data_IF_986636921086
#
_entry.id   IF_986636921086
#
_cell.length_a   1.000
_cell.length_b   1.000
_cell.length_c   1.000
_cell.angle_alpha   90.00
_cell.angle_beta   90.00
_cell.angle_gamma   90.00
#
_symmetry.space_group_name_H-M   'P 1'
#
loop_
_entity.id
_entity.type
_entity.pdbx_description
1 polymer ?
#
# COMPACT_ATOMS: atom_id res chain seq x y z
N UNK A 1 -8.85 -7.86 -6.11
CA UNK A 1 -10.33 -8.90 -6.86
C UNK A 1 -11.14 -8.90 -5.63
N UNK A 2 -11.32 -8.95 -4.18
CA UNK A 2 -12.24 -9.33 -3.17
C UNK A 2 -13.25 -7.90 -3.67
N UNK A 3 -12.81 -6.67 -4.08
CA UNK A 3 -13.18 -5.30 -4.15
C UNK A 3 -13.90 -5.38 -5.12
N UNK A 4 -13.73 -6.42 -6.61
CA UNK A 4 -14.39 -6.06 -7.51
C UNK A 4 -15.49 -7.66 -7.15
N UNK A 5 -15.44 -8.36 -6.38
CA UNK A 5 -16.24 -9.46 -6.46
C UNK A 5 -15.85 -10.89 -6.98
N UNK A 6 -14.32 -11.23 -7.23
CA UNK A 6 -13.83 -12.15 -7.92
C UNK A 6 -13.09 -12.76 -7.13
N UNK A 7 -12.97 -12.52 -5.81
CA UNK A 7 -12.84 -13.46 -4.40
C UNK A 7 -13.27 -12.91 -3.22
N UNK A 8 -13.75 -14.46 -2.42
CA UNK A 8 -14.43 -13.64 -1.11
C UNK A 8 -13.08 -13.28 -0.60
N UNK A 9 -13.75 -12.54 0.57
CA UNK A 9 -13.45 -12.09 1.72
C UNK A 9 -12.66 -12.56 2.78
N UNK A 10 -13.44 -13.90 2.84
CA UNK A 10 -12.97 -15.03 3.40
C UNK A 10 -11.61 -15.32 3.48
N UNK A 11 -11.15 -15.45 2.36
CA UNK A 11 -9.47 -15.68 2.11
C UNK A 11 -8.42 -14.42 2.35
N UNK A 12 -8.84 -13.56 2.53
CA UNK A 12 -7.81 -12.15 2.64
C UNK A 12 -7.86 -12.36 4.23
N UNK A 13 -6.21 -12.11 5.09
CA UNK A 13 -5.85 -11.81 6.06
C UNK A 13 -6.76 -10.63 6.87
N UNK A 14 -6.73 -10.51 8.15
CA UNK A 14 -7.60 -9.87 8.35
C UNK A 14 -6.26 -8.45 8.81
N UNK A 15 -6.83 -7.01 8.52
CA UNK A 15 -6.35 -5.76 9.26
C UNK A 15 -6.87 -4.85 9.77
N UNK A 16 -7.53 -4.93 10.58
CA UNK A 16 -8.06 -3.86 11.58
C UNK A 16 -7.69 -2.33 11.17
N UNK A 17 -8.63 -1.73 10.65
CA UNK A 17 -8.02 -0.14 10.42
C UNK A 17 -8.05 1.07 12.17
N UNK A 18 -8.23 0.00 12.88
CA UNK A 18 -8.04 0.58 13.96
C UNK A 18 -6.37 0.64 14.25
N UNK A 19 -5.39 -0.07 13.71
CA UNK A 19 -4.13 0.14 13.70
C UNK A 19 -3.23 1.56 13.58
N UNK A 20 -4.51 2.07 12.98
CA UNK A 20 -4.08 3.90 12.76
C UNK A 20 -4.16 4.24 14.42
N UNK A 21 -4.69 3.56 15.19
CA UNK A 21 -4.95 4.63 16.65
C UNK A 21 -3.62 3.80 17.51
N UNK A 22 -3.55 2.76 17.19
CA UNK A 22 -2.38 2.72 18.20
C UNK A 22 -1.42 3.72 18.67
N UNK A 23 -0.70 3.74 19.96
CA UNK A 23 -0.46 4.88 20.43
C UNK A 23 1.60 4.46 20.05
N UNK A 24 1.99 5.55 19.62
CA UNK A 24 3.84 5.17 19.01
C UNK A 24 4.52 4.45 20.33
N UNK A 25 3.96 4.63 20.92
CA UNK A 25 4.83 3.68 22.14
C UNK A 25 4.74 2.48 22.56
N UNK A 26 3.29 1.53 21.42
CA UNK A 26 2.94 0.24 21.44
C UNK A 26 3.59 -0.34 19.86
N UNK A 27 4.19 -1.59 20.93
CA UNK A 27 5.59 -2.23 19.67
C UNK A 27 4.57 -2.81 18.02
N UNK A 28 2.94 -2.84 18.23
CA UNK A 28 2.46 -2.78 17.16
C UNK A 28 1.60 -1.35 16.54
N UNK A 29 2.42 -0.44 16.09
CA UNK A 29 2.18 0.47 15.49
C UNK A 29 2.48 1.05 14.17
N UNK A 30 1.99 1.97 13.35
CA UNK A 30 2.07 1.93 11.89
C UNK A 30 3.49 2.57 11.76
N UNK A 31 3.83 3.75 12.93
CA UNK A 31 5.58 4.06 12.76
C UNK A 31 6.55 3.18 12.83
N UNK A 32 6.12 1.64 14.10
CA UNK A 32 7.39 0.95 13.71
C UNK A 32 7.31 -0.12 11.95
N UNK A 33 6.44 0.00 11.41
CA UNK A 33 6.63 -0.18 9.84
C UNK A 33 7.35 0.96 8.75
N UNK A 34 8.03 0.44 7.77
CA UNK A 34 8.77 1.30 6.84
C UNK A 34 7.82 2.19 5.75
N UNK A 35 8.40 3.18 5.46
CA UNK A 35 7.32 4.07 5.18
C UNK A 35 6.43 3.27 4.28
N UNK A 36 6.83 2.86 2.58
CA UNK A 36 6.37 1.68 2.11
C UNK A 36 5.48 1.11 2.24
N UNK A 37 5.25 0.48 3.73
CA UNK A 37 4.45 -0.80 4.34
C UNK A 37 3.59 0.27 4.70
N UNK A 38 3.51 1.60 5.27
CA UNK A 38 2.47 2.55 5.79
C UNK A 38 1.59 2.95 5.17
N UNK A 39 2.23 3.46 3.65
CA UNK A 39 1.40 3.81 2.86
C UNK A 39 0.61 2.66 2.10
N UNK A 40 0.71 1.12 2.41
CA UNK A 40 0.08 0.24 1.62
C UNK A 40 -0.77 -0.31 2.89
N UNK A 41 -0.66 -0.38 4.26
CA UNK A 41 -1.32 -0.57 5.51
C UNK A 41 -2.80 -0.12 5.74
N UNK A 42 -1.93 1.32 5.93
CA UNK A 42 -3.38 2.76 5.74
C UNK A 42 -4.69 2.50 4.91
N UNK A 43 -4.42 2.76 3.63
CA UNK A 43 -5.65 2.37 2.69
C UNK A 43 -6.62 1.23 2.38
N UNK A 44 -5.11 0.10 3.01
CA UNK A 44 -5.61 -1.52 2.80
C UNK A 44 -6.59 -1.55 4.14
N UNK A 45 -6.37 -0.97 4.98
CA UNK A 45 -7.13 -0.53 6.24
C UNK A 45 -8.46 -0.09 6.36
N UNK A 46 -8.72 0.59 5.65
CA UNK A 46 -9.98 1.45 5.05
C UNK A 46 -10.89 0.71 3.45
N UNK A 47 -10.04 -0.05 2.70
CA UNK A 47 -10.86 -1.15 1.74
C UNK A 47 -11.13 -2.11 2.95
N UNK A 48 -10.51 -2.91 3.72
CA UNK A 48 -10.89 -3.86 4.40
C UNK A 48 -12.29 -3.56 6.01
N UNK A 49 -12.16 -2.44 6.14
CA UNK A 49 -13.46 -2.29 7.03
C UNK A 49 -14.19 -1.44 6.23
N UNK A 50 -14.51 -1.27 5.04
CA UNK A 50 -15.47 -0.55 4.19
C UNK A 50 -16.09 -2.14 3.50
N UNK A 51 -15.26 -2.96 3.18
CA UNK A 51 -15.71 -4.01 2.33
C UNK A 51 -16.56 -3.79 1.41
N UNK A 52 -16.42 -2.73 -0.03
CA UNK A 52 -17.24 -2.12 -0.97
C UNK A 52 -17.11 -3.10 -1.96
N UNK A 53 -17.88 -2.99 -2.93
CA UNK A 53 -18.34 -4.30 -3.97
C UNK A 53 -18.47 -3.28 -4.78
N UNK A 54 -17.76 -3.33 -5.92
CA UNK A 54 -17.67 -2.74 -7.25
C UNK A 54 -17.90 -3.36 -8.61
N UNK A 55 -19.20 -3.45 -9.17
CA UNK A 55 -19.29 -4.48 -10.19
C UNK A 55 -18.53 -4.16 -11.37
N UNK A 56 -17.89 -5.29 -12.09
CA UNK A 56 -17.08 -5.11 -13.55
C UNK A 56 -18.01 -5.79 -14.31
N UNK A 57 -17.70 -5.11 -15.41
CA UNK A 57 -18.37 -6.19 -16.82
C UNK A 57 -18.41 -7.53 -17.03
N UNK A 58 -19.14 -8.30 -17.67
CA UNK A 58 -19.51 -9.20 -17.85
C UNK A 58 -18.07 -9.99 -18.17
N UNK A 59 -17.17 -9.67 -19.05
CA UNK A 59 -16.00 -9.21 -19.77
C UNK A 59 -14.91 -9.37 -18.98
N UNK A 60 -14.97 -9.35 -17.34
CA UNK A 60 -13.68 -8.80 -16.57
C UNK A 60 -14.09 -10.05 -15.58
N UNK A 61 -14.78 -10.80 -15.33
CA UNK A 61 -14.91 -12.07 -14.67
C UNK A 61 -14.27 -13.55 -14.88
N UNK A 62 -13.71 -13.68 -13.87
CA UNK A 62 -12.45 -14.28 -13.43
C UNK A 62 -12.88 -15.79 -13.20
N UNK A 63 -14.30 -16.08 -13.10
CA UNK A 63 -14.42 -17.58 -13.41
C UNK A 63 -13.82 -19.13 -13.81
N UNK A 64 -13.23 -18.59 -14.85
CA UNK A 64 -12.43 -19.37 -15.78
C UNK A 64 -11.22 -20.27 -15.08
N UNK A 65 -10.58 -18.97 -14.37
CA UNK A 65 -9.38 -19.25 -13.38
C UNK A 65 -9.50 -20.09 -12.15
N UNK A 66 -11.17 -20.65 -11.75
CA UNK A 66 -10.99 -21.26 -10.70
C UNK A 66 -11.03 -22.76 -10.89
N UNK A 67 -9.92 -23.64 -10.45
CA UNK A 67 -10.07 -25.20 -10.47
C UNK A 67 -11.22 -25.71 -10.38
N UNK A 68 -11.76 -25.14 -9.09
CA UNK A 68 -13.40 -26.19 -8.70
C UNK A 68 -14.41 -24.57 -8.54
N UNK A 69 -15.32 -24.63 -8.73
CA UNK A 69 -16.75 -23.82 -8.24
C UNK A 69 -16.21 -23.08 -7.07
N UNK A 70 -16.30 -21.50 -7.15
CA UNK A 70 -15.94 -20.91 -6.09
C UNK A 70 -17.15 -21.17 -5.23
N UNK A 71 -18.20 -21.49 -5.03
CA UNK A 71 -18.76 -22.15 -3.37
C UNK A 71 -18.35 -23.23 -2.78
N UNK A 72 -17.28 -23.98 -3.61
CA UNK A 72 -16.71 -24.65 -3.13
C UNK A 72 -15.37 -24.59 -2.93
N UNK A 73 -14.66 -23.43 -3.04
CA UNK A 73 -13.25 -23.15 -2.59
C UNK A 73 -13.16 -22.77 -1.06
N UNK A 74 -12.35 -23.79 -0.49
CA UNK A 74 -11.98 -23.88 1.24
C UNK A 74 -11.06 -22.34 1.09
N UNK A 75 -11.71 -21.35 2.03
CA UNK A 75 -10.22 -20.45 2.06
C UNK A 75 -9.75 -20.58 3.48
N UNK A 76 -9.49 -21.64 4.06
CA UNK A 76 -9.05 -22.20 5.80
C UNK A 76 -7.65 -22.65 5.40
N UNK A 77 -6.76 -22.18 6.23
CA UNK A 77 -5.62 -21.95 6.10
C UNK A 77 -4.79 -23.55 6.30
N UNK A 78 -4.55 -24.20 5.94
CA UNK A 78 -3.97 -26.01 6.21
C UNK A 78 -2.75 -25.57 7.64
N UNK A 79 -3.06 -25.96 9.32
CA UNK A 79 -2.42 -25.86 10.35
C UNK A 79 -1.51 -26.83 10.22
N UNK A 80 -0.57 -26.53 10.79
CA UNK A 80 0.60 -27.49 11.12
C UNK A 80 0.00 -29.02 12.20
N UNK A 81 0.45 -29.49 12.31
CA UNK A 81 0.23 -30.96 13.05
C UNK A 81 0.64 -30.26 14.25
N UNK A 82 1.73 -29.94 14.51
CA UNK A 82 2.15 -29.56 15.78
C UNK A 82 1.20 -28.25 16.26
N UNK A 83 0.82 -28.33 17.34
CA UNK A 83 -0.04 -27.09 17.60
C UNK A 83 0.39 -25.36 18.15
N UNK A 84 2.16 -25.78 18.65
CA UNK A 84 2.74 -24.44 18.85
C UNK A 84 3.55 -23.80 17.91
N UNK A 85 3.25 -23.86 16.55
CA UNK A 85 4.33 -23.55 15.94
C UNK A 85 3.82 -21.99 15.38
N UNK A 86 4.75 -21.27 14.59
CA UNK A 86 4.71 -19.44 14.62
C UNK A 86 3.00 -19.66 13.50
N UNK A 87 3.28 -20.42 12.74
CA UNK A 87 1.95 -20.60 11.75
C UNK A 87 1.00 -20.43 12.17
N UNK A 88 0.87 -21.47 13.29
CA UNK A 88 -0.27 -21.68 14.05
C UNK A 88 -0.90 -20.91 14.55
N UNK A 89 0.04 -19.79 15.33
CA UNK A 89 0.24 -18.65 16.29
C UNK A 89 -0.93 -17.68 15.73
N UNK A 90 -0.07 -17.36 14.25
CA UNK A 90 -0.61 -16.72 13.61
C UNK A 90 -2.21 -16.46 12.81
N UNK A 91 -2.04 -17.94 12.17
CA UNK A 91 -3.83 -18.67 12.15
C UNK A 91 -4.71 -18.09 13.29
N UNK A 92 -4.18 -18.73 14.28
CA UNK A 92 -5.43 -18.47 15.28
C UNK A 92 -5.09 -16.78 15.91
N UNK A 93 -4.70 -15.72 15.56
CA UNK A 93 -4.49 -14.52 16.07
C UNK A 93 -4.86 -14.02 14.83
N UNK A 94 -5.11 -14.56 13.16
CA UNK A 94 -5.53 -14.26 12.11
C UNK A 94 -7.37 -14.12 12.78
N UNK A 95 -7.59 -15.25 13.23
CA UNK A 95 -9.33 -15.84 13.44
C UNK A 95 -9.69 -14.66 14.48
N UNK A 96 -9.03 -14.76 15.49
CA UNK A 96 -9.69 -13.36 16.22
C UNK A 96 -9.90 -12.25 15.97
N UNK A 97 -8.56 -11.47 14.96
CA UNK A 97 -9.03 -9.57 14.31
C UNK A 97 -10.16 -10.39 13.22
N UNK A 98 -10.74 -11.63 12.33
CA UNK A 98 -11.49 -11.64 11.69
C UNK A 98 -12.76 -11.64 12.15
N UNK A 99 -13.00 -12.13 13.51
CA UNK A 99 -14.04 -12.28 14.48
C UNK A 99 -14.20 -10.39 15.01
N UNK A 100 -13.32 -9.89 15.16
CA UNK A 100 -13.27 -8.67 15.25
C UNK A 100 -14.31 -7.12 14.30
N UNK A 101 -13.64 -7.73 13.31
CA UNK A 101 -13.47 -7.37 11.55
C UNK A 101 -14.70 -7.48 11.37
N UNK A 102 -15.84 -8.74 11.64
CA UNK A 102 -17.28 -9.09 11.38
C UNK A 102 -18.04 -8.80 12.33
N UNK A 103 -17.76 -8.15 13.86
CA UNK A 103 -18.51 -7.33 14.54
C UNK A 103 -18.96 -6.04 14.06
N UNK A 104 -20.40 -5.60 14.46
CA UNK A 104 -21.02 -4.82 13.88
C UNK A 104 -19.14 -3.25 14.01
N UNK A 105 -20.05 -2.05 12.86
CA UNK A 105 -18.98 -0.76 13.03
C UNK A 105 -19.29 -0.10 14.38
N UNK A 106 -18.31 -0.16 15.03
CA UNK A 106 -18.32 0.97 16.32
C UNK A 106 -17.90 1.56 15.94
N UNK A 107 -18.36 3.03 16.87
CA UNK A 107 -17.41 4.40 17.00
C UNK A 107 -16.11 4.41 16.81
N UNK A 108 -15.42 3.74 17.54
CA UNK A 108 -14.22 3.23 17.43
C UNK A 108 -13.47 3.06 15.62
N UNK A 109 -14.12 2.36 15.05
CA UNK A 109 -13.75 2.05 13.62
C UNK A 109 -13.59 2.90 12.96
N UNK A 110 -15.25 3.48 13.18
CA UNK A 110 -15.05 5.39 12.22
C UNK A 110 -14.20 6.44 12.38
N UNK A 111 -13.53 6.61 13.81
CA UNK A 111 -12.58 7.55 14.12
C UNK A 111 -11.30 6.68 13.27
N UNK A 112 -11.15 5.45 13.46
CA UNK A 112 -10.19 5.16 12.85
C UNK A 112 -9.89 4.91 11.45
N UNK A 113 -11.17 5.18 10.38
CA UNK A 113 -11.58 5.38 9.13
C UNK A 113 -10.98 6.92 8.87
N UNK A 114 -11.86 7.58 9.83
CA UNK A 114 -11.70 9.25 9.67
C UNK A 114 -10.13 9.65 10.00
N UNK A 115 -9.64 8.85 10.62
CA UNK A 115 -8.01 9.31 11.28
C UNK A 115 -7.19 8.61 9.61
N UNK A 116 -7.60 7.60 9.36
CA UNK A 116 -6.63 6.73 8.32
C UNK A 116 -6.56 8.19 6.98
N UNK A 117 -7.93 8.11 6.89
CA UNK A 117 -8.21 8.47 5.56
C UNK A 117 -7.47 10.14 5.67
N UNK A 118 -7.44 10.96 6.63
CA UNK A 118 -6.91 12.02 6.71
C UNK A 118 -5.04 11.75 6.50
N UNK A 119 -4.50 11.03 7.57
CA UNK A 119 -3.03 10.43 6.66
C UNK A 119 -2.74 10.25 5.64
N UNK A 120 -3.93 9.70 4.86
CA UNK A 120 -3.76 9.08 3.52
C UNK A 120 -3.66 10.60 2.81
N UNK A 121 -4.71 11.12 2.82
CA UNK A 121 -4.42 12.72 1.50
C UNK A 121 -3.42 13.65 2.27
N UNK A 122 -3.06 13.59 4.10
CA UNK A 122 -2.47 14.71 3.73
C UNK A 122 -0.65 13.85 2.92
N UNK A 123 -0.67 13.08 2.99
CA UNK A 123 0.97 12.46 2.36
C UNK A 123 0.37 12.03 0.47
N UNK A 124 -0.78 12.46 0.14
CA UNK A 124 -1.32 12.23 -1.46
C UNK A 124 -0.32 13.79 -1.81
N UNK A 125 -0.38 15.00 -0.81
CA UNK A 125 -0.81 16.42 -1.83
C UNK A 125 0.97 16.56 -2.33
N UNK A 126 1.75 16.00 -1.91
CA UNK A 126 2.91 16.34 -1.94
C UNK A 126 4.41 15.29 -3.04
N UNK A 127 3.45 14.36 -3.25
CA UNK A 127 4.49 12.31 -3.22
C UNK A 127 4.50 12.19 -4.92
N UNK A 128 3.92 12.61 -5.65
CA UNK A 128 3.81 11.97 -7.03
C UNK A 128 2.60 10.67 -6.71
N UNK A 129 1.52 10.63 -5.40
CA UNK A 129 1.43 9.68 -5.63
C UNK A 129 2.21 9.00 -4.21
N UNK A 130 0.70 8.14 -3.23
CA UNK A 130 1.18 7.23 -2.23
C UNK A 130 1.82 6.55 -2.01
N UNK A 131 3.89 7.36 -1.80
CA UNK A 131 4.36 6.85 -1.89
C UNK A 131 5.44 6.18 -2.69
N UNK A 132 5.21 7.01 -3.92
CA UNK A 132 5.71 6.75 -4.84
C UNK A 132 5.36 5.43 -5.62
N UNK A 133 4.86 4.38 -5.00
CA UNK A 133 4.92 2.64 -5.38
C UNK A 133 3.20 2.17 -5.68
N UNK A 134 3.28 1.74 -6.79
CA UNK A 134 2.08 1.45 -7.47
C UNK A 134 1.12 0.59 -6.28
N UNK A 135 1.80 -0.80 -5.67
CA UNK A 135 0.79 -1.14 -4.51
C UNK A 135 -0.14 -0.12 -3.77
N UNK A 136 0.60 0.90 -2.88
CA UNK A 136 -0.07 2.14 -2.35
C UNK A 136 -1.00 2.90 -3.21
N UNK A 137 -0.23 3.57 -4.72
CA UNK A 137 -1.31 4.27 -5.41
C UNK A 137 -2.73 3.88 -5.94
N UNK A 138 -2.53 2.65 -6.04
CA UNK A 138 -3.65 2.04 -6.45
C UNK A 138 -4.57 1.43 -5.20
N UNK A 139 -3.97 1.53 -3.61
CA UNK A 139 -4.76 1.07 -2.70
C UNK A 139 -5.60 2.12 -2.39
N UNK A 140 -4.68 3.42 -2.22
CA UNK A 140 -5.40 4.95 -1.89
C UNK A 140 -6.47 5.33 -2.80
N UNK A 141 -6.40 4.82 -4.02
CA UNK A 141 -7.41 5.03 -5.05
C UNK A 141 -8.84 4.21 -4.82
N UNK A 142 -8.54 2.63 -4.32
CA UNK A 142 -9.39 2.00 -4.13
C UNK A 142 -10.02 2.45 -2.58
N UNK A 143 -9.32 3.12 -1.83
CA UNK A 143 -10.05 3.31 -0.68
C UNK A 143 -10.74 4.75 -0.59
N UNK A 144 -10.38 5.55 -1.71
CA UNK A 144 -11.58 6.92 -1.79
C UNK A 144 -12.41 6.38 -2.38
N UNK A 145 -12.75 5.46 -3.30
CA UNK A 145 -13.54 4.95 -3.46
C UNK A 145 -14.64 4.18 -2.68
N UNK A 146 -14.21 3.30 -2.33
CA UNK A 146 -14.61 2.57 -1.10
C UNK A 146 -15.28 3.68 0.27
N UNK A 147 -14.38 5.27 0.38
CA UNK A 147 -14.76 6.15 1.47
C UNK A 147 -16.35 6.71 0.28
N UNK A 148 -16.74 6.96 -0.77
CA UNK A 148 -17.71 7.01 -1.98
C UNK A 148 -17.08 8.56 -2.35
N UNK A 149 -15.80 8.86 -2.82
CA UNK A 149 -15.14 9.77 -3.90
C UNK A 149 -15.65 9.36 -4.97
N UNK A 150 -16.15 10.35 -5.94
CA UNK A 150 -17.14 9.99 -7.19
C UNK A 150 -15.35 10.46 -8.31
N UNK A 151 -16.26 10.14 -9.46
CA UNK A 151 -15.06 10.92 -10.68
C UNK A 151 -15.31 12.21 -10.73
N UNK A 152 -14.38 13.09 -11.28
CA UNK A 152 -13.96 14.53 -11.45
C UNK A 152 -14.26 15.34 -9.77
N UNK A 153 -14.31 14.19 -8.53
CA UNK A 153 -13.24 15.00 -7.56
C UNK A 153 -11.63 14.69 -7.45
N UNK A 154 -10.93 16.17 -7.11
CA UNK A 154 -9.35 16.98 -7.40
C UNK A 154 -8.26 15.45 -7.33
N UNK A 155 -9.09 15.38 -5.95
CA UNK A 155 -7.99 14.28 -5.62
C UNK A 155 -7.95 12.85 -6.02
N UNK A 156 -8.74 12.32 -6.77
CA UNK A 156 -9.44 10.94 -7.60
C UNK A 156 -8.47 11.20 -8.96
N UNK A 157 -9.11 12.41 -9.40
CA UNK A 157 -7.96 12.83 -11.09
C UNK A 157 -6.67 13.01 -10.50
N UNK A 158 -6.25 13.75 -9.55
CA UNK A 158 -4.80 13.68 -9.37
C UNK A 158 -3.89 12.00 -9.09
N UNK A 159 -4.77 11.51 -8.07
CA UNK A 159 -4.43 9.99 -8.29
C UNK A 159 -4.18 9.04 -9.08
N UNK A 160 -4.87 9.25 -10.31
CA UNK A 160 -5.35 8.85 -11.19
C UNK A 160 -3.97 9.20 -12.41
N UNK A 161 -3.75 10.69 -12.59
CA UNK A 161 -2.80 10.89 -13.17
C UNK A 161 -1.14 10.22 -12.67
N UNK A 162 -0.90 10.01 -11.29
CA UNK A 162 -0.24 9.61 -10.95
C UNK A 162 0.19 7.96 -10.70
N UNK A 163 -0.97 7.52 -11.05
CA UNK A 163 -0.90 6.53 -11.56
C UNK A 163 -0.39 6.30 -12.60
N UNK A 164 -0.95 6.43 -14.11
CA UNK A 164 -0.76 6.83 -15.11
C UNK A 164 0.57 7.55 -16.08
N UNK A 165 0.88 8.40 -14.69
CA UNK A 165 2.75 8.82 -14.78
C UNK A 165 3.66 7.18 -14.64
N UNK A 166 3.34 6.42 -13.72
CA UNK A 166 3.98 5.25 -13.66
C UNK A 166 3.81 4.64 -15.01
N UNK A 167 2.97 4.39 -16.33
CA UNK A 167 3.12 4.18 -17.65
C UNK A 167 4.38 4.44 -18.32
N UNK A 168 5.11 3.56 -19.13
CA UNK A 168 6.14 3.65 -20.16
C UNK A 168 5.21 3.08 -21.77
N UNK A 169 5.16 4.19 -22.38
CA UNK A 169 4.68 4.18 -23.69
C UNK A 169 5.83 3.78 -24.32
N UNK A 170 5.83 2.49 -24.94
CA UNK A 170 6.65 2.54 -26.69
C UNK A 170 5.50 2.87 -27.70
N UNK A 171 6.11 2.83 -28.98
CA UNK A 171 5.39 2.81 -30.10
C UNK A 171 4.52 1.26 -30.52
N UNK A 172 4.23 0.25 -29.82
CA UNK A 172 3.37 -0.77 -29.77
C UNK A 172 3.09 -1.19 -28.48
N UNK A 173 3.88 -0.64 -27.49
CA UNK A 173 3.96 -1.58 -26.08
C UNK A 173 3.38 -0.83 -25.02
N UNK A 174 3.00 -0.74 -23.87
CA UNK A 174 3.39 -0.12 -22.64
C UNK A 174 3.24 -1.17 -21.39
N UNK A 175 4.05 -0.51 -20.37
CA UNK A 175 4.63 -1.40 -18.96
C UNK A 175 4.78 -0.63 -17.95
N UNK A 176 4.33 -0.91 -17.12
CA UNK A 176 4.15 0.00 -15.91
C UNK A 176 5.25 -0.04 -14.67
N UNK A 177 5.48 0.55 -14.91
CA UNK A 177 6.83 1.16 -13.90
C UNK A 177 6.33 0.57 -12.06
N UNK A 178 7.14 -0.29 -11.10
CA UNK A 178 6.15 -0.74 -9.98
C UNK A 178 6.68 0.35 -9.08
N UNK A 179 7.70 1.68 -9.35
CA UNK A 179 8.04 2.86 -8.47
C UNK A 179 8.68 3.79 -9.11
N UNK A 180 9.00 4.98 -8.75
CA UNK A 180 9.93 6.02 -8.53
C UNK A 180 10.83 6.41 -7.52
N UNK A 181 12.22 5.88 -7.65
CA UNK A 181 12.65 5.93 -6.50
C UNK A 181 14.03 6.85 -6.64
N UNK A 182 14.01 7.88 -7.68
CA UNK A 182 15.13 8.59 -7.66
C UNK A 182 16.48 8.78 -6.61
N UNK A 183 15.93 9.30 -5.65
CA UNK A 183 17.04 9.29 -4.43
C UNK A 183 17.42 8.73 -4.02
N UNK A 184 16.74 7.28 -4.09
CA UNK A 184 17.29 5.84 -3.79
C UNK A 184 18.45 4.86 -4.97
N UNK A 185 18.12 5.26 -6.05
CA UNK A 185 18.88 4.87 -6.97
C UNK A 185 19.71 5.56 -7.38
N UNK A 186 19.90 6.99 -7.18
CA UNK A 186 20.67 7.46 -7.54
C UNK A 186 22.31 6.70 -6.78
N UNK A 187 22.46 6.80 -5.64
CA UNK A 187 23.48 6.55 -4.60
C UNK A 187 23.82 4.91 -4.94
N UNK A 188 23.14 4.02 -5.37
CA UNK A 188 23.52 3.04 -6.27
C UNK A 188 24.25 2.80 -7.44
N UNK A 189 23.78 3.57 -7.69
CA UNK A 189 24.11 4.29 -9.14
C UNK A 189 25.25 4.64 -9.46
N UNK A 190 25.47 5.83 -8.48
CA UNK A 190 26.95 6.32 -7.83
C UNK A 190 28.34 5.23 -7.67
N UNK A 191 27.33 4.29 -6.38
CA UNK A 191 28.28 3.29 -5.90
C UNK A 191 28.76 2.31 -6.98
N UNK A 192 27.97 2.20 -8.37
CA UNK A 192 28.49 1.23 -9.05
C UNK A 192 29.58 1.25 -9.83
N UNK A 193 28.91 2.66 -10.33
CA UNK A 193 29.95 3.59 -11.11
C UNK A 193 31.53 3.78 -10.93
N UNK A 194 31.35 4.06 -9.56
CA UNK A 194 32.43 4.29 -9.11
C UNK A 194 33.52 3.12 -8.66
N UNK A 195 32.70 1.81 -8.38
CA UNK A 195 33.30 0.52 -8.35
C UNK A 195 34.23 0.14 -9.25
N UNK A 196 32.96 0.44 -10.36
CA UNK A 196 33.71 -0.13 -12.18
C UNK A 196 34.65 0.53 -12.83
N UNK A 197 35.27 1.57 -11.48
CA UNK A 197 36.79 2.62 -12.26
C UNK A 197 36.60 3.98 -12.70
N UNK A 198 34.73 4.55 -12.48
CA UNK A 198 34.73 5.63 -12.78
C UNK A 198 35.28 6.48 -12.03
N UNK A 199 36.11 7.81 -12.34
CA UNK A 199 37.30 8.60 -11.47
C UNK A 199 35.56 9.15 -10.65
N UNK A 200 36.31 9.42 -9.15
CA UNK A 200 35.33 10.08 -8.63
C UNK A 200 34.94 11.62 -8.76
N UNK A 201 36.10 12.61 -9.64
CA UNK A 201 35.61 14.06 -10.39
C UNK A 201 34.97 13.46 -11.39
N UNK A 202 34.67 12.96 -12.02
CA UNK A 202 33.70 12.42 -13.20
C UNK A 202 32.16 13.43 -13.17
N UNK A 203 32.32 14.34 -14.30
CA UNK A 203 31.03 14.90 -14.29
C UNK A 203 30.28 15.00 -14.12
N UNK A 204 29.45 13.40 -14.32
CA UNK A 204 28.29 12.45 -14.17
C UNK A 204 28.40 12.62 -12.19
N UNK A 205 28.94 12.06 -11.54
CA UNK A 205 29.17 11.45 -10.31
C UNK A 205 28.87 13.12 -9.57
N UNK A 206 29.57 14.33 -9.96
CA UNK A 206 29.72 15.33 -9.40
C UNK A 206 28.44 15.85 -9.64
N UNK A 207 27.37 16.01 -10.35
CA UNK A 207 26.11 16.28 -10.95
C UNK A 207 25.17 15.66 -10.44
N UNK A 208 25.30 13.99 -10.25
CA UNK A 208 24.36 13.61 -9.36
C UNK A 208 24.43 14.02 -7.63
N UNK A 209 25.65 13.77 -7.16
CA UNK A 209 26.35 14.20 -5.57
C UNK A 209 25.24 15.53 -5.47
N UNK A 210 25.68 16.33 -6.48
CA UNK A 210 25.01 18.32 -5.98
C UNK A 210 23.23 17.43 -6.14
N UNK A 211 22.99 17.14 -7.24
CA UNK A 211 21.52 16.67 -6.95
C UNK A 211 21.30 15.88 -5.98
N UNK A 212 22.10 15.09 -5.13
CA UNK A 212 21.25 14.27 -4.11
C UNK A 212 21.42 15.22 -3.14
N UNK A 213 22.60 16.08 -3.03
CA UNK A 213 22.35 17.76 -1.70
C UNK A 213 21.13 18.37 -1.57
N UNK A 214 20.54 18.95 -2.75
CA UNK A 214 19.48 19.14 -3.42
C UNK A 214 18.26 18.77 -2.80
N UNK A 215 18.45 17.27 -2.82
CA UNK A 215 17.12 16.36 -2.37
C UNK A 215 17.53 16.37 -0.91
N UNK A 216 18.06 16.84 -0.22
CA UNK A 216 18.09 16.91 1.91
C UNK A 216 16.95 17.25 2.18
N UNK A 217 16.36 15.89 2.73
CA UNK A 217 15.15 16.74 3.89
C UNK A 217 15.70 17.28 4.78
N UNK A 218 14.82 18.73 5.25
CA UNK A 218 15.19 19.95 5.98
C UNK A 218 13.93 19.94 6.71
N UNK A 219 12.82 19.13 6.90
CA UNK A 219 11.40 20.13 7.25
C UNK A 219 10.88 18.17 8.00
N UNK A 220 10.24 18.88 9.21
CA UNK A 220 9.81 17.61 9.91
C UNK A 220 8.95 16.76 9.03
N UNK A 221 8.82 15.48 9.29
CA UNK A 221 8.03 14.74 8.96
C UNK A 221 7.73 13.47 9.55
N UNK A 222 7.33 12.30 8.66
CA UNK A 222 7.28 10.89 9.41
C UNK A 222 8.21 10.49 10.65
N UNK A 223 9.77 10.96 9.37
CA UNK A 223 10.62 10.60 9.70
C UNK A 223 11.15 10.90 10.97
N UNK A 224 11.04 11.93 11.68
CA UNK A 224 10.88 12.81 12.86
C UNK A 224 10.18 11.67 14.14
N UNK A 225 9.10 11.24 14.06
CA UNK A 225 8.40 10.26 14.68
C UNK A 225 9.14 9.45 15.69
N UNK A 226 10.31 9.05 14.73
CA UNK A 226 11.24 7.58 15.92
C UNK A 226 12.64 8.49 15.55
N UNK A 227 13.00 9.43 15.46
CA UNK A 227 13.94 10.26 14.98
C UNK A 227 14.14 11.38 15.03
N UNK A 228 14.00 11.73 16.16
CA UNK A 228 13.63 13.43 16.83
C UNK A 228 14.62 14.13 16.45
#
# INVERSE_FOLDING_TARGET
LAVFGQFDWKGIPALPVEIILLPKFFYFNIYEMSYWSRCIVVPLGIIMAKRSKFQVGDKAVLDDLYVIPKEKVSYRLKRDQNRLTIKNFFINFDTILRRYENGPISSLRKIAIEKSEKWMLERLEKSGGLGAIWPSMVNSLMAMRCLGYKDGNPVVEKAIEDIEALAVHDEETMFLQPCVSPVWDTPWAIMALLKSGLPNNHPSLVKAGEWMLEKEVKTFGDWSMKNP
#
